data_IF_740411197859
#
_entry.id   IF_740411197859
#
_cell.length_a   1.000
_cell.length_b   1.000
_cell.length_c   1.000
_cell.angle_alpha   90.00
_cell.angle_beta   90.00
_cell.angle_gamma   90.00
#
_symmetry.space_group_name_H-M   'P 1'
#
loop_
_entity.id
_entity.type
_entity.pdbx_description
1 polymer ?
#
# COMPACT_ATOMS: atom_id res chain seq x y z
N UNK A 1 -30.31 35.52 -0.97
CA UNK A 1 -29.26 36.89 -1.31
C UNK A 1 -27.86 36.42 -0.15
N UNK A 2 -26.93 35.84 -0.69
CA UNK A 2 -25.27 36.10 -0.21
C UNK A 2 -24.22 35.88 -1.49
N UNK A 3 -23.75 36.39 -2.15
CA UNK A 3 -22.75 36.37 -2.88
C UNK A 3 -21.61 36.08 -2.14
N UNK A 4 -20.76 35.18 -2.85
CA UNK A 4 -19.53 35.00 -2.56
C UNK A 4 -18.87 35.15 -4.27
N UNK A 5 -17.48 36.05 -4.11
CA UNK A 5 -17.52 36.31 -5.23
C UNK A 5 -16.11 35.59 -5.97
N UNK A 6 -16.05 35.23 -6.90
CA UNK A 6 -14.78 34.59 -7.88
C UNK A 6 -13.65 34.94 -7.52
N UNK A 7 -12.07 34.35 -6.45
CA UNK A 7 -11.26 34.88 -6.67
C UNK A 7 -10.28 33.39 -7.53
N UNK A 8 -9.66 34.27 -8.54
CA UNK A 8 -9.07 33.59 -9.68
C UNK A 8 -7.44 33.59 -8.54
N UNK A 9 -7.93 31.95 -8.70
CA UNK A 9 -5.99 31.50 -8.58
C UNK A 9 -6.07 29.82 -8.45
N UNK A 10 -5.47 29.65 -9.83
CA UNK A 10 -5.03 28.41 -11.05
C UNK A 10 -4.48 27.30 -9.81
N UNK A 11 -5.65 26.70 -9.36
CA UNK A 11 -5.37 25.48 -8.75
C UNK A 11 -5.84 24.17 -9.74
N UNK A 12 -5.41 23.84 -10.52
CA UNK A 12 -5.53 22.58 -11.43
C UNK A 12 -5.82 21.49 -10.53
N UNK A 13 -7.10 21.27 -10.04
CA UNK A 13 -8.18 20.49 -9.12
C UNK A 13 -8.16 19.26 -10.06
N UNK A 14 -7.28 18.66 -10.20
CA UNK A 14 -8.01 17.17 -11.31
C UNK A 14 -8.66 16.33 -10.52
N UNK A 15 -10.15 16.55 -10.72
CA UNK A 15 -10.71 15.46 -10.09
C UNK A 15 -11.23 14.72 -11.13
N UNK A 16 -10.33 13.67 -11.11
CA UNK A 16 -10.78 12.20 -11.05
C UNK A 16 -11.59 11.47 -9.89
N UNK A 17 -12.78 11.97 -9.97
CA UNK A 17 -14.13 10.98 -9.52
C UNK A 17 -14.16 9.89 -9.86
N UNK A 18 -14.16 8.72 -8.66
CA UNK A 18 -14.76 7.36 -8.25
C UNK A 18 -15.71 7.36 -7.35
N UNK A 19 -16.68 7.42 -7.49
CA UNK A 19 -17.65 7.29 -6.41
C UNK A 19 -17.71 6.18 -6.08
N UNK A 20 -17.63 4.97 -4.95
CA UNK A 20 -17.92 4.07 -4.35
C UNK A 20 -17.78 4.02 -2.75
N UNK A 21 -18.78 3.61 -1.92
CA UNK A 21 -18.94 3.75 -0.72
C UNK A 21 -17.86 3.51 -0.34
N UNK A 22 -17.37 4.77 1.16
CA UNK A 22 -16.85 3.96 2.22
C UNK A 22 -16.13 4.58 2.65
N UNK A 23 -15.02 5.11 2.56
CA UNK A 23 -14.13 5.80 3.30
C UNK A 23 -13.65 7.06 3.10
N UNK A 24 -13.98 8.17 4.03
CA UNK A 24 -13.73 9.62 3.23
C UNK A 24 -12.14 9.84 3.70
N UNK A 25 -11.40 9.52 2.78
CA UNK A 25 -9.68 10.37 2.78
C UNK A 25 -9.56 11.42 2.70
N UNK A 26 -9.64 12.32 3.99
CA UNK A 26 -8.94 13.73 3.73
C UNK A 26 -7.77 14.21 3.28
N UNK A 27 -7.63 14.03 1.73
CA UNK A 27 -5.87 14.07 1.37
C UNK A 27 -5.84 15.80 1.66
N UNK A 28 -5.13 16.72 2.63
CA UNK A 28 -4.37 17.83 2.28
C UNK A 28 -3.12 17.93 1.68
N UNK A 29 -2.90 18.24 0.68
CA UNK A 29 -1.98 18.72 0.09
C UNK A 29 -1.32 20.25 -0.03
N UNK A 30 -0.15 20.23 1.08
CA UNK A 30 0.32 21.84 0.86
C UNK A 30 1.52 21.93 0.00
N UNK A 31 1.63 22.59 -1.25
CA UNK A 31 2.62 22.59 -2.15
C UNK A 31 3.31 23.93 -1.64
N UNK A 32 4.46 23.93 -0.80
CA UNK A 32 5.27 25.36 -1.15
C UNK A 32 6.60 25.29 -2.19
N UNK A 33 6.77 26.40 -3.14
CA UNK A 33 7.66 26.43 -4.12
C UNK A 33 8.32 27.98 -3.23
N UNK A 34 9.47 27.50 -3.32
CA UNK A 34 10.59 29.31 -3.24
C UNK A 34 11.54 29.05 -4.13
N UNK A 35 11.43 29.85 -5.26
CA UNK A 35 11.98 29.95 -6.25
C UNK A 35 13.32 30.97 -6.13
N UNK A 36 14.56 30.41 -6.22
CA UNK A 36 15.60 31.55 -5.85
C UNK A 36 16.51 31.54 -7.32
N UNK A 37 16.58 32.70 -7.94
CA UNK A 37 17.13 32.27 -9.13
C UNK A 37 18.67 32.38 -9.15
N UNK A 38 19.22 31.41 -9.74
CA UNK A 38 20.83 31.59 -9.81
C UNK A 38 20.76 30.09 -8.92
N UNK A 39 21.13 28.71 -10.66
CA UNK A 39 21.99 27.62 -10.69
C UNK A 39 21.67 26.49 -9.56
N UNK A 40 21.34 25.24 -10.40
CA UNK A 40 21.12 23.70 -9.77
C UNK A 40 20.00 23.80 -8.71
N UNK A 41 18.94 23.46 -9.52
CA UNK A 41 17.43 22.97 -8.54
C UNK A 41 17.81 21.52 -8.29
N UNK A 42 18.27 21.87 -6.55
CA UNK A 42 17.48 20.51 -5.81
C UNK A 42 16.31 20.42 -5.51
N UNK A 43 15.10 19.77 -5.73
CA UNK A 43 13.91 19.79 -5.61
C UNK A 43 14.26 18.95 -3.80
N UNK A 44 14.11 19.29 -2.69
CA UNK A 44 13.85 18.88 -1.83
C UNK A 44 12.44 18.84 -1.05
N UNK A 45 11.87 17.63 -1.61
CA UNK A 45 10.22 16.94 -1.26
C UNK A 45 10.52 16.63 0.14
N UNK A 46 9.96 17.37 1.28
CA UNK A 46 9.68 16.61 2.23
C UNK A 46 8.10 16.46 2.37
N UNK A 47 7.65 15.02 2.32
CA UNK A 47 6.15 14.58 2.17
C UNK A 47 6.26 13.96 4.03
N UNK A 48 5.65 14.83 4.91
CA UNK A 48 5.19 14.49 6.26
C UNK A 48 3.61 13.80 6.20
N UNK A 49 3.87 12.54 5.93
CA UNK A 49 2.01 11.96 6.24
C UNK A 49 2.46 11.14 7.27
N UNK A 50 1.15 12.11 8.41
CA UNK A 50 0.52 11.77 9.64
C UNK A 50 -0.43 11.24 9.38
N UNK A 51 -0.52 9.72 9.49
CA UNK A 51 -1.72 8.52 9.07
C UNK A 51 -1.95 8.75 10.80
N UNK A 52 -2.96 9.75 11.35
CA UNK A 52 -3.73 9.52 12.89
C UNK A 52 -4.76 8.41 12.32
N UNK A 53 -4.41 7.34 12.57
CA UNK A 53 -5.01 6.25 12.58
C UNK A 53 -6.19 6.50 14.15
N UNK A 54 -6.79 7.05 14.13
CA UNK A 54 -7.90 7.24 15.63
C UNK A 54 -8.50 5.70 15.42
N UNK A 55 -8.43 5.17 16.97
CA UNK A 55 -8.80 3.77 17.10
C UNK A 55 -10.38 3.93 16.94
N UNK A 56 -10.71 3.24 16.06
CA UNK A 56 -12.37 3.01 15.90
C UNK A 56 -12.28 2.40 17.35
N UNK A 57 -13.05 2.53 18.16
CA UNK A 57 -13.54 2.48 19.13
C UNK A 57 -14.51 1.12 18.95
N UNK A 58 -13.80 0.01 19.91
CA UNK A 58 -14.61 -0.84 20.08
C UNK A 58 -16.32 -0.43 21.16
N UNK A 59 -16.99 -0.72 20.39
CA UNK A 59 -18.74 -0.45 21.30
C UNK A 59 -19.14 -1.79 20.71
N UNK A 60 -19.24 -2.71 22.16
CA UNK A 60 -19.70 -3.72 22.63
C UNK A 60 -21.29 -3.89 21.39
N UNK A 61 -21.35 -4.65 20.78
CA UNK A 61 -23.32 -5.21 20.95
C UNK A 61 -22.63 -6.80 20.26
N UNK A 62 -23.45 -7.50 21.51
CA UNK A 62 -23.23 -8.93 21.43
C UNK A 62 -24.64 -9.15 20.32
N UNK A 63 -23.97 -9.84 19.11
CA UNK A 63 -24.63 -10.63 18.35
C UNK A 63 -23.92 -11.58 17.77
N UNK A 64 -24.38 -12.60 18.25
CA UNK A 64 -23.94 -14.37 18.11
C UNK A 64 -24.50 -14.30 16.30
N UNK A 65 -23.15 -14.00 15.65
CA UNK A 65 -23.16 -14.69 14.02
C UNK A 65 -21.89 -15.35 13.93
N UNK A 66 -22.07 -16.71 14.14
CA UNK A 66 -21.10 -17.91 13.87
C UNK A 66 -21.21 -17.24 11.78
N UNK A 67 -20.35 -16.39 11.22
CA UNK A 67 -20.11 -16.06 10.16
C UNK A 67 -18.63 -16.37 9.91
N UNK A 68 -18.36 -17.30 8.74
CA UNK A 68 -16.86 -17.71 8.53
C UNK A 68 -16.29 -16.12 7.88
N UNK A 69 -16.19 -15.33 8.36
CA UNK A 69 -15.34 -14.70 7.96
C UNK A 69 -13.44 -15.50 7.69
N UNK A 70 -14.00 -15.17 6.12
CA UNK A 70 -12.45 -15.51 5.17
C UNK A 70 -12.15 -14.21 4.60
N UNK A 71 -11.21 -14.09 5.20
CA UNK A 71 -10.45 -12.72 5.54
C UNK A 71 -10.50 -11.83 4.35
N UNK A 72 -11.09 -10.63 4.46
CA UNK A 72 -11.55 -9.55 3.18
C UNK A 72 -10.16 -9.34 2.54
N UNK A 73 -10.88 -9.02 1.11
CA UNK A 73 -9.74 -8.90 0.11
C UNK A 73 -8.87 -7.76 0.16
N UNK A 74 -7.98 -7.40 0.23
CA UNK A 74 -6.83 -6.76 0.18
C UNK A 74 -5.94 -6.14 -0.62
N UNK A 75 -5.87 -4.72 -1.49
CA UNK A 75 -4.92 -4.75 -2.38
C UNK A 75 -4.36 -3.34 -2.24
N UNK A 76 -3.05 -3.43 -2.24
CA UNK A 76 -2.38 -1.86 -1.80
C UNK A 76 -0.88 -2.05 -2.44
N UNK A 77 -0.22 -0.44 -2.47
CA UNK A 77 1.12 -0.54 -4.13
C UNK A 77 1.64 0.49 -2.73
N UNK A 78 2.66 0.35 -2.94
CA UNK A 78 3.68 0.88 -1.99
C UNK A 78 4.86 1.46 -3.30
N UNK A 79 4.80 2.82 -3.45
CA UNK A 79 5.85 3.71 -4.74
C UNK A 79 6.81 3.91 -4.11
N UNK A 80 6.86 4.60 -2.76
CA UNK A 80 8.23 5.01 -2.02
C UNK A 80 9.03 4.23 -1.26
N UNK A 81 8.28 2.71 -1.15
CA UNK A 81 9.56 1.40 -0.49
C UNK A 81 9.41 1.91 0.71
N UNK A 82 9.87 0.67 1.83
CA UNK A 82 9.63 0.27 2.84
C UNK A 82 8.39 0.76 3.40
N UNK A 83 8.08 0.22 3.31
CA UNK A 83 6.05 -0.24 2.86
C UNK A 83 6.22 -1.93 3.88
N UNK A 84 5.18 -1.53 5.14
CA UNK A 84 4.54 -2.93 5.70
C UNK A 84 3.68 -3.75 5.42
N UNK A 85 3.50 -4.25 3.80
CA UNK A 85 2.04 -5.00 3.51
C UNK A 85 1.47 -6.15 4.13
N UNK A 86 1.07 -6.23 5.49
CA UNK A 86 0.29 -7.69 5.75
C UNK A 86 -0.88 -8.24 5.24
N UNK A 87 -1.12 -9.03 4.74
CA UNK A 87 -2.25 -10.15 4.73
C UNK A 87 -3.13 -11.04 5.76
N UNK A 88 -3.66 -10.76 6.27
CA UNK A 88 -4.59 -11.44 7.37
C UNK A 88 -4.62 -12.91 6.57
N UNK A 89 -4.97 -13.80 7.66
CA UNK A 89 -5.15 -15.65 7.95
C UNK A 89 -6.52 -15.47 6.89
N UNK A 90 -6.61 -16.32 5.60
CA UNK A 90 -8.13 -16.60 5.12
C UNK A 90 -7.73 -15.96 3.85
N UNK A 91 -7.37 -14.55 3.48
CA UNK A 91 -8.07 -13.30 3.48
C UNK A 91 -6.81 -13.32 1.65
N UNK A 92 -7.17 -12.55 0.59
CA UNK A 92 -7.26 -12.21 -0.91
C UNK A 92 -6.20 -10.90 -0.65
N UNK A 93 -4.61 -11.16 -1.42
CA UNK A 93 -3.91 -10.10 -1.15
C UNK A 93 -3.36 -9.58 -2.43
N UNK A 94 -3.82 -8.44 -2.73
CA UNK A 94 -2.14 -7.91 -4.33
C UNK A 94 -1.72 -6.61 -3.81
N UNK A 95 -0.68 -6.99 -3.70
CA UNK A 95 0.57 -6.21 -3.44
C UNK A 95 1.74 -5.67 -4.18
N UNK A 96 1.48 -4.50 -4.24
CA UNK A 96 2.50 -3.72 -4.99
C UNK A 96 3.74 -3.08 -4.41
N UNK A 97 5.32 -3.39 -5.01
CA UNK A 97 6.16 -2.37 -4.41
C UNK A 97 7.03 -2.10 -5.42
N UNK A 98 7.34 -0.90 -5.85
CA UNK A 98 7.85 0.05 -6.70
C UNK A 98 9.49 0.53 -5.95
N UNK A 99 9.24 1.20 -4.81
CA UNK A 99 10.13 1.73 -4.52
C UNK A 99 11.33 1.14 -3.61
N UNK A 100 11.44 -0.57 -3.44
CA UNK A 100 11.92 -1.23 -3.02
C UNK A 100 12.05 -1.36 -0.93
N UNK A 101 12.50 -2.61 -0.82
CA UNK A 101 12.84 -2.77 0.84
C UNK A 101 11.25 -3.24 1.13
N UNK A 102 10.14 -3.23 1.21
CA UNK A 102 9.12 -3.42 0.70
C UNK A 102 8.75 -5.03 2.31
N UNK A 103 8.58 -5.00 3.16
CA UNK A 103 7.88 -6.31 3.85
C UNK A 103 6.57 -6.76 3.26
N UNK A 104 6.10 -7.78 2.61
CA UNK A 104 5.31 -8.15 2.48
C UNK A 104 4.77 -9.90 2.89
N UNK A 105 3.89 -9.93 3.72
CA UNK A 105 3.52 -11.09 4.36
C UNK A 105 2.28 -11.45 4.08
N UNK A 106 2.15 -13.08 3.45
CA UNK A 106 1.16 -13.72 3.38
C UNK A 106 0.57 -14.37 4.85
N UNK A 107 -0.86 -14.21 4.70
CA UNK A 107 -1.32 -14.74 6.37
C UNK A 107 -1.86 -16.55 5.87
N UNK A 108 -1.63 -17.15 6.69
CA UNK A 108 -1.89 -18.74 6.62
C UNK A 108 -3.17 -19.03 5.86
N UNK A 109 -3.72 -19.97 5.13
CA UNK A 109 -4.13 -20.22 4.18
C UNK A 109 -4.90 -19.08 3.08
N UNK A 110 -4.30 -17.78 3.28
CA UNK A 110 -4.70 -16.84 2.04
C UNK A 110 -3.58 -16.98 1.07
N UNK A 111 -4.51 -16.42 0.06
CA UNK A 111 -4.12 -15.98 -1.68
C UNK A 111 -3.39 -14.79 -1.88
N UNK A 112 -1.79 -14.85 -1.45
CA UNK A 112 -1.57 -13.49 -2.31
C UNK A 112 -0.96 -13.31 -3.76
N UNK A 113 -0.63 -12.27 -4.08
CA UNK A 113 0.00 -12.11 -4.86
C UNK A 113 0.71 -10.89 -4.72
N UNK A 114 2.39 -10.90 -4.72
CA UNK A 114 3.39 -9.98 -4.13
C UNK A 114 4.33 -10.05 -5.18
N UNK A 115 3.91 -8.38 -6.09
CA UNK A 115 5.24 -7.50 -7.13
C UNK A 115 6.07 -6.58 -6.18
N UNK A 116 7.70 -6.84 -6.34
CA UNK A 116 8.52 -6.28 -6.43
C UNK A 116 9.36 -5.59 -7.34
N UNK A 117 9.09 -5.13 -7.64
CA UNK A 117 10.25 -3.78 -8.54
C UNK A 117 11.09 -3.13 -8.36
N UNK A 118 11.68 -2.86 -6.70
CA UNK A 118 12.89 -2.35 -6.31
C UNK A 118 13.52 -2.60 -6.15
N UNK A 119 13.47 -3.94 -5.39
CA UNK A 119 14.38 -5.14 -4.88
C UNK A 119 14.71 -5.15 -3.60
N UNK A 120 15.17 -6.24 -2.91
CA UNK A 120 15.78 -5.95 -1.44
C UNK A 120 13.99 -6.31 -0.75
N UNK A 121 12.87 -6.79 -1.11
CA UNK A 121 11.93 -7.16 -0.89
C UNK A 121 11.52 -8.62 0.21
N UNK A 122 11.53 -8.91 1.24
CA UNK A 122 11.00 -9.92 2.26
C UNK A 122 9.90 -10.23 1.78
N UNK A 123 9.46 -11.39 0.83
CA UNK A 123 8.41 -11.82 0.74
C UNK A 123 8.11 -13.21 1.45
N UNK A 124 7.09 -13.46 2.31
CA UNK A 124 7.15 -14.20 3.14
C UNK A 124 5.60 -14.90 3.22
N UNK A 125 5.45 -16.44 3.14
CA UNK A 125 3.91 -16.75 3.01
C UNK A 125 4.09 -18.21 4.04
N UNK A 126 3.07 -17.80 4.59
CA UNK A 126 2.73 -18.82 6.18
C UNK A 126 2.22 -20.40 5.23
N UNK A 127 1.88 -21.09 6.86
CA UNK A 127 1.39 -22.86 5.86
C UNK A 127 -0.06 -22.59 5.35
N UNK A 128 -0.42 -23.34 4.76
CA UNK A 128 -1.65 -23.48 3.59
C UNK A 128 -1.28 -22.22 2.42
N UNK A 129 -1.15 -21.10 2.67
CA UNK A 129 -1.33 -20.21 1.45
C UNK A 129 -0.64 -20.63 0.47
N UNK A 130 -1.43 -19.90 -0.99
CA UNK A 130 -1.39 -19.55 -2.54
C UNK A 130 -0.26 -18.45 -2.37
N UNK A 131 0.90 -18.35 -3.04
CA UNK A 131 1.28 -17.13 -3.19
C UNK A 131 2.34 -17.41 -4.75
N UNK A 132 1.75 -16.11 -4.84
CA UNK A 132 2.72 -15.55 -6.51
C UNK A 132 3.81 -14.86 -5.71
N UNK A 133 4.93 -14.68 -5.73
CA UNK A 133 5.83 -13.62 -5.63
C UNK A 133 7.21 -13.70 -6.48
N UNK A 134 6.48 -12.31 -6.90
CA UNK A 134 7.61 -11.75 -8.01
C UNK A 134 8.62 -10.76 -7.60
N UNK A 135 9.84 -10.88 -7.77
CA UNK A 135 10.66 -9.98 -7.87
C UNK A 135 11.90 -9.54 -9.12
N UNK A 136 11.42 -8.54 -9.76
CA UNK A 136 12.43 -8.07 -10.24
C UNK A 136 13.35 -7.47 -10.36
N UNK A 137 13.08 -6.65 -9.05
CA UNK A 137 14.72 -5.27 -8.62
C UNK A 137 15.80 -6.35 -8.34
N UNK A 138 15.48 -7.71 -7.61
CA UNK A 138 16.68 -8.46 -7.14
C UNK A 138 16.49 -8.57 -5.45
N UNK A 139 17.62 -9.31 -5.14
CA UNK A 139 17.62 -9.36 -3.43
C UNK A 139 16.38 -9.22 -2.58
N UNK A 140 15.20 -10.50 -3.66
CA UNK A 140 14.12 -10.67 -2.92
C UNK A 140 14.32 -11.85 -1.80
N UNK A 141 14.25 -11.81 -0.65
CA UNK A 141 14.22 -13.15 0.22
C UNK A 141 12.51 -13.54 -0.09
N UNK A 142 12.30 -14.43 -0.93
CA UNK A 142 11.31 -15.77 -0.60
C UNK A 142 11.07 -16.60 -0.06
N UNK A 143 10.12 -16.83 0.86
CA UNK A 143 10.12 -17.68 1.81
C UNK A 143 8.85 -18.15 2.07
N UNK A 144 8.46 -19.28 1.95
CA UNK A 144 7.63 -20.06 1.92
C UNK A 144 7.51 -21.23 3.00
N UNK A 145 6.77 -21.10 4.18
CA UNK A 145 6.28 -22.48 4.86
C UNK A 145 5.39 -23.38 5.07
N UNK A 146 5.48 -24.32 4.23
CA UNK A 146 4.55 -25.24 3.90
C UNK A 146 3.04 -24.54 3.26
N UNK A 147 4.05 -23.33 1.95
CA UNK A 147 2.95 -22.67 1.17
C UNK A 147 2.64 -23.34 -0.29
N UNK A 148 1.83 -23.09 -1.09
CA UNK A 148 1.64 -23.65 -2.02
C UNK A 148 2.73 -21.98 -2.93
N UNK A 149 3.78 -21.91 -3.36
CA UNK A 149 4.38 -21.00 -3.81
C UNK A 149 4.97 -21.00 -5.51
N UNK A 150 4.45 -20.21 -5.82
CA UNK A 150 4.98 -19.70 -7.64
C UNK A 150 6.43 -18.60 -7.20
N UNK A 151 7.55 -18.47 -7.35
CA UNK A 151 8.67 -17.97 -7.37
C UNK A 151 9.10 -17.30 -8.25
N UNK A 152 9.06 -16.35 -8.99
CA UNK A 152 9.51 -15.81 -9.82
C UNK A 152 10.63 -14.28 -9.72
N UNK A 153 11.80 -14.78 -10.25
CA UNK A 153 12.94 -13.69 -9.93
C UNK A 153 13.64 -13.34 -11.16
N UNK A 154 13.73 -12.40 -11.31
CA UNK A 154 14.42 -12.13 -12.75
C UNK A 154 15.45 -11.17 -12.29
N UNK A 155 15.27 -10.44 -11.30
CA UNK A 155 16.76 -9.30 -10.81
C UNK A 155 17.97 -10.50 -10.10
N UNK A 156 19.22 -9.89 -9.64
CA UNK A 156 20.20 -10.43 -9.18
C UNK A 156 19.99 -10.97 -7.76
N UNK A 157 20.57 -12.49 -6.93
CA UNK A 157 20.47 -12.76 -5.67
C UNK A 157 19.25 -12.90 -5.31
N UNK A 158 18.03 -13.07 -5.17
CA UNK A 158 16.83 -13.76 -4.68
C UNK A 158 17.65 -14.94 -4.32
N UNK A 159 16.71 -14.96 -2.73
CA UNK A 159 17.06 -16.22 -1.65
C UNK A 159 15.51 -17.03 -1.46
#
# INVERSE_FOLDING_TARGET
>A
MRSCALYCSIALLVLTGACDDGTKTETKTETKTETKAGSKVETKTETKTETKLDPAKADDDDDDDDDDDKGAAKTENCSDGNCTQDCADGATCDFGCSGAKCKQTCGANAKCSFTCSGGDCPQTCKAGSTCSLTCSGGKCAQSCADATCTKTCTGDGCT
#
